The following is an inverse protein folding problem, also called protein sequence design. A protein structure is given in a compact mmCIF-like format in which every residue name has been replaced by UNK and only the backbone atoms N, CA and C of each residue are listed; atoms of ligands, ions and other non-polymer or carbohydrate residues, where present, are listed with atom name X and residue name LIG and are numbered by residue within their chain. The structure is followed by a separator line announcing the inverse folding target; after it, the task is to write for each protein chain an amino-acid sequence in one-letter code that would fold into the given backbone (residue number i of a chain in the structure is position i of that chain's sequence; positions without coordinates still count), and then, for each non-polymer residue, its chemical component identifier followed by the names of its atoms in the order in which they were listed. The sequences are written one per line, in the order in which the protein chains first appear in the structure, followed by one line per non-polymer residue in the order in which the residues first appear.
data_IF_502055622649
#
_entry.id   IF_502055622649
#
_cell.length_a   1.000
_cell.length_b   1.000
_cell.length_c   1.000
_cell.angle_alpha   90.00
_cell.angle_beta   90.00
_cell.angle_gamma   90.00
#
_symmetry.space_group_name_H-M   'P 1'
#
loop_
_entity.id
_entity.type
_entity.pdbx_description
1 polymer ?
#
# COMPACT_ATOMS: atom_id res chain seq x y z
N UNK A 1 6.42 4.53 23.82
CA UNK A 1 6.49 5.85 23.08
C UNK A 1 5.14 7.01 23.47
N UNK A 2 5.23 7.74 23.76
CA UNK A 2 4.02 8.51 23.77
C UNK A 2 3.46 9.66 22.44
N UNK A 3 2.92 8.98 21.97
CA UNK A 3 2.19 9.59 20.87
C UNK A 3 0.26 9.57 20.30
N UNK A 4 -0.05 10.26 20.28
CA UNK A 4 -1.57 10.49 20.31
C UNK A 4 -1.88 11.14 18.56
N UNK A 5 -2.69 10.12 17.76
CA UNK A 5 -3.13 10.47 16.48
C UNK A 5 -5.14 10.72 16.36
N UNK A 6 -4.90 11.97 15.70
CA UNK A 6 -6.72 12.15 15.10
C UNK A 6 -6.78 10.77 14.23
N UNK A 7 -8.23 10.46 14.26
CA UNK A 7 -8.60 9.44 13.41
C UNK A 7 -8.73 9.66 11.83
N UNK A 8 -8.62 11.30 11.57
CA UNK A 8 -8.04 11.47 10.39
C UNK A 8 -7.09 11.40 9.69
N UNK A 9 -6.25 11.47 10.51
CA UNK A 9 -4.77 11.29 10.95
C UNK A 9 -3.95 9.33 10.24
N UNK A 10 -4.47 8.61 11.28
CA UNK A 10 -4.67 7.40 11.22
C UNK A 10 -5.55 7.03 9.47
N UNK A 11 -6.71 7.69 9.17
CA UNK A 11 -7.41 7.25 7.74
C UNK A 11 -6.46 8.08 6.31
N UNK A 12 -5.82 9.03 6.74
CA UNK A 12 -4.40 9.16 5.85
C UNK A 12 -3.26 8.83 5.66
N UNK A 13 -2.82 8.30 6.82
CA UNK A 13 -1.95 7.18 6.90
C UNK A 13 -1.97 6.00 5.83
N UNK A 14 -3.27 5.27 6.59
CA UNK A 14 -3.79 4.09 6.01
C UNK A 14 -3.76 4.36 4.36
N UNK A 15 -4.73 5.39 3.91
CA UNK A 15 -4.52 5.85 2.56
C UNK A 15 -3.39 5.85 1.44
N UNK A 16 -2.37 6.85 2.41
CA UNK A 16 -1.06 6.90 1.60
C UNK A 16 -0.08 5.68 1.78
N UNK A 17 -0.64 4.03 3.05
CA UNK A 17 0.20 3.45 2.75
C UNK A 17 -0.42 2.16 1.72
N UNK A 18 -2.01 2.32 1.48
CA UNK A 18 -2.72 1.34 0.70
C UNK A 18 -1.92 1.53 -0.67
N UNK A 19 -2.33 2.73 -0.98
CA UNK A 19 -2.01 2.76 -2.72
C UNK A 19 -0.33 3.51 -3.06
N UNK A 20 0.62 3.92 -1.85
CA UNK A 20 1.64 4.58 -2.66
C UNK A 20 2.41 3.97 -3.00
N UNK A 21 2.88 2.46 -2.85
CA UNK A 21 3.80 1.80 -3.98
C UNK A 21 3.10 1.48 -5.00
N UNK A 22 1.67 0.68 -4.97
CA UNK A 22 1.42 0.11 -6.09
C UNK A 22 0.78 0.70 -6.98
N UNK A 23 -0.21 2.05 -6.39
CA UNK A 23 -1.09 2.45 -7.23
C UNK A 23 -0.97 2.71 -8.60
N UNK A 24 0.18 2.69 -9.35
CA UNK A 24 0.34 2.79 -10.94
C UNK A 24 0.58 1.62 -11.51
N UNK A 25 0.53 0.54 -10.72
CA UNK A 25 0.39 -0.74 -11.52
C UNK A 25 -0.59 -1.94 -11.30
N UNK A 26 -0.88 -1.93 -9.50
CA UNK A 26 -1.40 -2.90 -9.57
C UNK A 26 -3.13 -3.53 -10.06
N UNK A 27 -3.16 -2.23 -10.71
CA UNK A 27 -4.20 -2.55 -11.89
C UNK A 27 -4.16 -3.67 -13.20
N UNK A 28 -2.75 -3.46 -13.84
CA UNK A 28 -2.32 -4.35 -14.61
C UNK A 28 -2.63 -5.84 -14.45
N UNK A 29 -1.97 -6.27 -13.08
CA UNK A 29 -1.67 -7.52 -12.24
C UNK A 29 -3.23 -7.82 -11.62
N UNK A 30 -4.14 -7.34 -11.47
CA UNK A 30 -5.47 -7.48 -11.11
C UNK A 30 -6.25 -7.54 -12.66
N UNK A 31 -6.31 -7.02 -13.23
CA UNK A 31 -6.67 -7.33 -14.80
C UNK A 31 -6.67 -8.38 -15.37
N UNK A 32 -5.36 -8.77 -15.59
CA UNK A 32 -4.62 -9.78 -16.21
C UNK A 32 -5.16 -11.25 -15.40
N UNK A 33 -5.47 -11.28 -14.26
CA UNK A 33 -5.68 -12.09 -13.22
C UNK A 33 -6.90 -12.50 -13.39
N UNK A 34 -7.83 -11.60 -13.17
CA UNK A 34 -9.24 -11.48 -13.03
C UNK A 34 -10.54 -11.35 -14.25
N UNK A 35 -9.30 -11.36 -15.42
CA UNK A 35 -10.17 -11.28 -17.07
C UNK A 35 -10.49 -9.92 -17.32
N UNK A 36 -12.30 -10.54 -17.82
CA UNK A 36 -12.81 -9.20 -17.84
C UNK A 36 -13.51 -8.77 -16.69
N UNK A 37 -13.92 -9.51 -15.70
CA UNK A 37 -14.59 -9.54 -14.62
C UNK A 37 -14.20 -9.03 -13.77
N UNK A 38 -12.63 -8.83 -13.44
CA UNK A 38 -11.92 -8.34 -12.87
C UNK A 38 -12.55 -6.93 -12.02
N UNK A 39 -13.15 -6.05 -12.53
CA UNK A 39 -13.57 -4.65 -12.21
C UNK A 39 -14.48 -5.17 -10.80
N UNK A 40 -15.55 -6.18 -11.37
CA UNK A 40 -16.65 -6.41 -10.22
C UNK A 40 -15.86 -7.30 -9.22
N UNK A 41 -14.99 -8.39 -9.52
CA UNK A 41 -13.97 -8.51 -8.36
C UNK A 41 -13.44 -7.54 -7.39
N UNK A 42 -12.63 -6.58 -7.81
CA UNK A 42 -12.26 -5.59 -6.96
C UNK A 42 -13.45 -4.91 -5.96
N UNK A 43 -14.54 -4.47 -6.81
CA UNK A 43 -15.53 -3.94 -5.41
C UNK A 43 -16.09 -4.80 -4.67
N UNK A 44 -16.55 -5.93 -5.30
CA UNK A 44 -16.61 -7.11 -4.68
C UNK A 44 -15.39 -7.62 -2.84
N UNK A 45 -14.52 -7.13 -3.58
CA UNK A 45 -13.05 -7.16 -3.07
C UNK A 45 -13.42 -6.55 -1.62
N UNK A 46 -13.40 -5.32 -1.82
CA UNK A 46 -13.44 -3.89 -1.12
C UNK A 46 -14.53 -3.68 -0.36
N UNK A 47 -15.83 -4.33 -0.50
CA UNK A 47 -16.50 -4.85 0.52
C UNK A 47 -16.01 -6.23 1.58
N UNK A 48 -15.22 -6.76 1.11
CA UNK A 48 -14.95 -7.86 2.26
C UNK A 48 -14.07 -6.95 2.80
N UNK A 49 -13.22 -6.65 2.85
CA UNK A 49 -11.62 -5.18 3.26
C UNK A 49 -12.77 -4.26 4.19
N UNK A 50 -13.47 -3.94 3.99
CA UNK A 50 -14.70 -3.31 4.87
C UNK A 50 -15.35 -3.56 5.93
N UNK A 51 -15.75 -4.96 5.79
CA UNK A 51 -16.11 -5.91 6.97
C UNK A 51 -15.47 -6.53 7.68
N UNK A 52 -14.06 -6.48 6.95
CA UNK A 52 -12.43 -6.57 7.70
C UNK A 52 -12.26 -5.75 8.64
N UNK A 53 -12.04 -4.44 8.42
CA UNK A 53 -11.86 -3.19 8.80
C UNK A 53 -13.45 -3.29 10.30
N UNK A 54 -14.43 -3.13 10.19
CA UNK A 54 -15.56 -3.21 11.13
C UNK A 54 -15.12 -4.36 12.05
N UNK A 55 -14.11 -5.40 11.68
CA UNK A 55 -14.34 -6.71 12.88
C UNK A 55 -13.06 -6.00 13.52
N UNK A 56 -12.30 -5.60 13.08
CA UNK A 56 -10.73 -4.85 13.03
C UNK A 56 -11.24 -4.07 14.31
N UNK A 57 -12.17 -2.97 14.10
CA UNK A 57 -12.59 -1.68 14.74
C UNK A 57 -13.22 -2.72 16.08
N UNK A 58 -14.26 -3.57 15.84
CA UNK A 58 -15.02 -4.09 17.21
C UNK A 58 -13.83 -4.76 17.78
N UNK A 59 -12.99 -5.22 17.71
CA UNK A 59 -11.75 -6.14 18.44
C UNK A 59 -10.36 -5.61 18.46
N UNK A 60 -10.21 -4.45 18.36
CA UNK A 60 -8.42 -3.98 18.46
C UNK A 60 -7.76 -4.27 19.71
N UNK A 61 -9.14 -4.11 20.69
CA UNK A 61 -8.24 -4.46 22.01
C UNK A 61 -7.54 -5.59 22.50
N UNK A 62 -7.89 -6.55 21.83
CA UNK A 62 -7.37 -7.75 22.11
C UNK A 62 -6.20 -8.16 21.03
N UNK A 63 -6.22 -6.90 20.31
CA UNK A 63 -5.30 -7.47 19.25
C UNK A 63 -4.03 -7.09 20.18
N UNK A 64 -2.95 -7.90 21.17
CA UNK A 64 -1.94 -7.21 21.81
C UNK A 64 -0.58 -8.53 20.70
N UNK A 65 0.19 -7.96 20.52
CA UNK A 65 1.65 -8.62 20.01
C UNK A 65 2.32 -9.19 21.25
N UNK A 66 2.43 -10.60 20.94
CA UNK A 66 3.39 -11.22 22.30
C UNK A 66 4.80 -11.24 21.52
N UNK A 67 5.45 -11.94 22.65
CA UNK A 67 7.28 -11.81 21.66
C UNK A 67 7.42 -12.55 20.06
N UNK A 68 6.58 -13.87 20.10
CA UNK A 68 6.40 -14.36 18.62
C UNK A 68 5.94 -13.77 17.52
N UNK A 69 4.96 -13.57 17.47
CA UNK A 69 4.03 -12.70 16.46
C UNK A 69 4.30 -11.31 16.25
N UNK A 70 5.35 -10.44 17.20
CA UNK A 70 5.63 -9.11 17.09
C UNK A 70 6.85 -9.42 16.09
N UNK A 71 7.55 -10.78 16.34
CA UNK A 71 9.15 -10.79 15.10
C UNK A 71 8.55 -11.33 14.19
N UNK A 72 7.35 -12.01 13.76
CA UNK A 72 6.78 -12.47 12.82
C UNK A 72 6.05 -10.94 11.83
N UNK A 73 5.55 -10.18 12.40
CA UNK A 73 5.33 -9.05 12.29
C UNK A 73 6.40 -8.26 11.42
N UNK A 74 7.27 -7.81 12.13
CA UNK A 74 8.70 -6.91 12.06
C UNK A 74 9.31 -7.87 10.94
N UNK A 75 9.52 -8.95 10.72
CA UNK A 75 10.34 -9.43 9.31
C UNK A 75 9.10 -9.75 8.45
N UNK A 76 7.85 -9.83 8.27
CA UNK A 76 7.07 -9.46 7.47
C UNK A 76 7.22 -8.26 6.67
N UNK A 77 7.58 -6.92 7.52
CA UNK A 77 7.60 -5.62 6.82
C UNK A 77 8.96 -5.43 6.61
N UNK A 78 9.98 -6.17 6.75
CA UNK A 78 11.01 -5.98 6.42
C UNK A 78 11.54 -6.30 5.32
N UNK A 79 10.54 -7.70 4.91
CA UNK A 79 10.60 -8.14 3.65
C UNK A 79 9.76 -7.12 2.37
N UNK A 80 8.84 -6.72 2.85
CA UNK A 80 7.73 -5.70 2.64
C UNK A 80 8.74 -4.61 1.52
N UNK A 81 9.18 -3.81 3.00
CA UNK A 81 10.23 -2.95 2.66
C UNK A 81 11.56 -3.00 1.41
N UNK A 82 11.97 -3.67 1.61
CA UNK A 82 12.92 -4.39 0.65
C UNK A 82 12.17 -4.75 -0.97
N UNK A 83 11.16 -5.77 -1.06
CA UNK A 83 10.40 -6.00 -2.14
C UNK A 83 9.87 -4.47 -2.80
N UNK A 84 9.47 -3.83 -1.75
CA UNK A 84 8.92 -2.26 -1.76
C UNK A 84 10.30 -1.12 -2.89
N UNK A 85 10.98 -1.50 -1.93
CA UNK A 85 12.48 -0.68 -2.74
C UNK A 85 12.87 -1.03 -3.59
N UNK A 86 13.25 -2.69 -3.68
CA UNK A 86 13.25 -3.26 -5.55
C UNK A 86 12.56 -2.47 -6.42
N UNK A 87 11.22 -3.10 -6.10
CA UNK A 87 9.67 -2.60 -7.51
C UNK A 87 10.07 -1.01 -7.39
N UNK A 88 10.57 -0.16 -6.52
CA UNK A 88 10.52 1.39 -7.03
C UNK A 88 11.86 1.94 -7.56
N UNK A 89 12.53 1.19 -7.34
CA UNK A 89 14.01 1.28 -8.33
C UNK A 89 13.96 0.41 -9.59
N UNK A 90 13.60 -0.34 -9.50
CA UNK A 90 12.83 -0.93 -11.28
C UNK A 90 12.22 -0.08 -11.94
N UNK A 91 11.48 0.94 -11.55
CA UNK A 91 10.37 1.39 -11.84
C UNK A 91 11.46 2.51 -12.41
N UNK A 92 11.65 3.29 -11.66
CA UNK A 92 13.03 4.43 -11.86
C UNK A 92 13.62 4.24 -12.63
N UNK A 93 14.85 2.76 -12.80
CA UNK A 93 15.37 2.84 -14.01
C UNK A 93 15.11 2.73 -15.17
N UNK A 94 13.41 1.86 -15.48
CA UNK A 94 12.68 2.14 -16.69
C UNK A 94 12.29 3.94 -17.27
N UNK A 95 12.00 4.40 -16.26
CA UNK A 95 11.41 5.44 -16.54
C UNK A 95 12.07 6.70 -16.80
N UNK A 96 13.35 7.11 -15.76
CA UNK A 96 13.95 8.23 -15.55
C UNK A 96 15.58 8.07 -15.22
N UNK A 97 15.83 7.03 -14.70
CA UNK A 97 16.88 6.74 -13.69
C UNK A 97 17.70 5.70 -14.33
N UNK A 98 17.75 5.53 -16.02
CA UNK A 98 18.41 3.95 -16.23
C UNK A 98 20.16 4.36 -16.37
N UNK A 99 20.81 5.47 -16.33
CA UNK A 99 22.22 5.69 -16.16
C UNK A 99 22.66 5.96 -15.14
N UNK A 100 21.75 5.91 -14.03
CA UNK A 100 22.06 6.19 -12.39
C UNK A 100 22.60 5.15 -11.90
N UNK A 101 24.11 4.76 -10.93
CA UNK A 101 24.04 3.56 -10.16
C UNK A 101 22.73 3.47 -9.12
N UNK A 102 22.73 2.06 -8.76
CA UNK A 102 21.42 1.54 -8.30
C UNK A 102 21.78 2.40 -7.23
N UNK A 103 22.99 2.03 -6.20
CA UNK A 103 23.12 1.98 -5.07
C UNK A 103 22.93 3.56 -4.50
N UNK A 104 23.18 4.15 -5.53
CA UNK A 104 23.16 5.62 -5.08
C UNK A 104 21.66 6.16 -5.03
N UNK A 105 20.98 5.58 -5.79
CA UNK A 105 18.95 5.97 -5.92
C UNK A 105 18.85 5.40 -4.73
N UNK A 106 19.24 4.19 -4.05
CA UNK A 106 18.52 3.59 -3.34
C UNK A 106 18.96 4.43 -2.14
N UNK A 107 20.82 4.79 -1.34
CA UNK A 107 21.14 5.56 -0.62
C UNK A 107 20.18 6.89 -0.31
N UNK A 108 19.84 7.68 -1.40
CA UNK A 108 18.92 8.82 -1.24
C UNK A 108 17.56 8.33 -0.56
N UNK A 109 17.12 7.74 -1.76
CA UNK A 109 15.28 7.23 -1.02
C UNK A 109 15.51 6.84 0.58
N UNK A 110 16.77 5.73 0.84
CA UNK A 110 16.87 5.56 2.41
C UNK A 110 17.29 6.53 3.19
N UNK A 111 17.84 7.44 2.88
CA UNK A 111 18.50 8.56 3.83
C UNK A 111 17.02 9.10 4.23
N UNK A 112 16.08 10.01 3.04
CA UNK A 112 14.58 10.53 3.70
C UNK A 112 13.95 9.62 4.35
N UNK A 113 13.92 8.23 3.95
CA UNK A 113 13.09 7.40 5.13
C UNK A 113 13.67 7.29 6.54
N UNK A 114 14.95 7.35 5.96
CA UNK A 114 16.10 8.04 7.60
C UNK A 114 15.34 8.55 8.58
N UNK A 115 15.92 9.82 8.04
CA UNK A 115 15.45 11.24 8.38
C UNK A 115 13.99 11.04 8.89
N UNK A 116 13.22 10.81 8.48
CA UNK A 116 11.70 10.56 8.75
C UNK A 116 11.72 9.39 9.82
N UNK A 117 12.36 8.77 10.21
CA UNK A 117 12.25 7.64 11.50
C UNK A 117 13.05 7.98 12.34
N UNK A 118 14.23 8.75 12.75
CA UNK A 118 14.40 9.60 13.68
C UNK A 118 13.48 10.81 14.28
N UNK A 119 13.28 11.09 13.57
CA UNK A 119 12.65 12.36 13.50
C UNK A 119 11.45 11.77 14.93
N UNK A 120 10.99 12.49 15.07
CA UNK A 120 10.00 12.69 16.60
C UNK A 120 8.51 11.88 15.55
N UNK A 121 7.79 11.44 15.84
CA UNK A 121 6.77 10.79 15.57
C UNK A 121 5.53 11.14 14.93
N UNK A 122 5.72 12.42 15.36
CA UNK A 122 4.38 13.64 14.47
C UNK A 122 5.11 14.00 13.53
N UNK A 123 6.06 13.90 12.68
CA UNK A 123 6.24 14.15 11.33
C UNK A 123 6.56 13.20 10.62
N UNK A 124 6.22 11.39 10.89
CA UNK A 124 5.91 10.48 10.13
C UNK A 124 4.38 10.79 10.27
N UNK A 125 3.38 11.06 11.56
CA UNK A 125 1.86 10.80 10.95
C UNK A 125 1.81 12.19 10.25
N UNK A 126 2.23 13.38 9.78
CA UNK A 126 1.72 14.51 9.50
C UNK A 126 1.96 14.18 7.92
N UNK A 127 3.80 13.93 7.16
CA UNK A 127 3.83 13.83 6.52
C UNK A 127 2.83 13.30 5.11
N UNK A 128 2.53 12.07 5.10
CA UNK A 128 0.93 12.22 4.68
C UNK A 128 0.08 13.23 4.06
N UNK A 129 -0.50 14.56 4.92
CA UNK A 129 -1.14 15.08 4.82
C UNK A 129 -0.48 16.15 3.48
N UNK A 130 0.74 16.65 3.54
CA UNK A 130 1.34 17.67 3.05
C UNK A 130 1.31 16.85 1.23
N UNK A 131 0.70 15.38 0.70
CA UNK A 131 0.85 15.22 -0.35
C UNK A 131 -1.08 14.90 -0.49
N UNK A 132 -1.80 15.30 0.23
CA UNK A 132 -3.11 15.36 -0.77
C UNK A 132 -3.82 16.00 -1.35
N UNK A 133 -2.95 17.54 -1.65
CA UNK A 133 -3.41 18.12 -2.72
C UNK A 133 -3.03 17.64 -4.47
N UNK A 134 -1.79 16.84 -4.17
CA UNK A 134 -0.87 16.62 -5.41
C UNK A 134 -2.03 15.09 -5.85
N UNK A 135 -2.90 14.58 -4.96
CA UNK A 135 -3.92 13.59 -5.49
C UNK A 135 -4.31 13.88 -6.28
N UNK A 136 -5.70 15.45 -5.78
CA UNK A 136 -6.46 16.08 -6.85
C UNK A 136 -5.84 16.12 -7.88
N UNK A 137 -4.79 16.75 -8.00
CA UNK A 137 -3.64 17.39 -8.92
C UNK A 137 -4.01 15.72 -10.30
N UNK A 138 -3.36 14.94 -9.33
CA UNK A 138 -3.20 13.17 -10.44
C UNK A 138 -4.37 13.17 -10.91
N UNK A 139 -5.55 12.89 -9.96
CA UNK A 139 -6.77 12.26 -10.62
C UNK A 139 -7.40 13.61 -11.63
N UNK A 140 -7.19 15.15 -11.41
CA UNK A 140 -7.70 15.65 -12.56
C UNK A 140 -6.84 15.68 -14.02
N UNK A 141 -5.45 15.88 -13.81
CA UNK A 141 -4.71 15.27 -14.97
C UNK A 141 -5.39 13.72 -16.45
N UNK A 142 -5.17 12.65 -15.13
CA UNK A 142 -6.27 11.32 -15.57
C UNK A 142 -7.07 11.92 -16.53
N UNK A 143 -8.36 12.69 -15.47
CA UNK A 143 -9.53 12.62 -16.61
C UNK A 143 -9.30 13.10 -18.07
N UNK A 144 -7.97 13.57 -18.38
CA UNK A 144 -7.91 14.11 -19.60
C UNK A 144 -7.79 12.89 -21.05
N UNK A 145 -7.51 12.00 -19.81
CA UNK A 145 -7.54 10.34 -20.93
C UNK A 145 -9.05 10.32 -21.00
N UNK A 146 -10.23 10.89 -20.63
CA UNK A 146 -11.39 10.09 -21.29
C UNK A 146 -11.91 10.28 -22.44
N UNK A 147 -11.84 11.41 -23.37
CA UNK A 147 -11.80 11.09 -24.68
C UNK A 147 -11.50 9.52 -25.55
N UNK A 148 -10.19 8.87 -24.79
CA UNK A 148 -9.95 7.76 -25.43
C UNK A 148 -10.43 6.16 -24.32
N UNK A 149 -11.04 7.20 -23.50
CA UNK A 149 -11.86 5.61 -22.76
C UNK A 149 -12.74 5.01 -23.26
N UNK A 150 -12.88 4.10 -23.95
CA UNK A 150 -14.10 2.87 -24.24
C UNK A 150 -14.40 2.34 -23.36
N UNK A 151 -16.00 2.83 -23.01
CA UNK A 151 -16.91 1.86 -22.55
C UNK A 151 -16.93 0.62 -22.74
N UNK A 152 -17.31 -0.11 -23.80
CA UNK A 152 -17.41 -0.77 -24.63
C UNK A 152 -16.30 -2.14 -24.00
N UNK A 153 -15.06 -1.24 -23.69
CA UNK A 153 -14.03 -2.97 -22.71
C UNK A 153 -14.45 -3.46 -21.59
N UNK A 154 -16.13 -2.15 -21.13
CA UNK A 154 -16.19 -3.48 -19.76
C UNK A 154 -17.18 -4.42 -20.07
N UNK A 155 -17.39 -4.61 -21.97
CA UNK A 155 -18.42 -6.18 -22.12
C UNK A 155 -17.84 -6.70 -22.79
N UNK A 156 -18.06 -7.92 -22.48
CA UNK A 156 -19.15 -8.79 -22.06
C UNK A 156 -19.02 -8.96 -20.64
N UNK A 157 -20.12 -9.22 -20.12
CA UNK A 157 -19.82 -9.30 -18.46
C UNK A 157 -20.16 -10.57 -18.10
N UNK A 158 -19.48 -11.22 -17.06
CA UNK A 158 -19.93 -12.90 -16.98
C UNK A 158 -19.15 -13.61 -17.69
N UNK A 159 -18.03 -13.69 -18.77
CA UNK A 159 -17.17 -14.26 -19.06
C UNK A 159 -15.41 -14.94 -19.09
N UNK A 160 -15.51 -13.99 -17.51
CA UNK A 160 -14.45 -15.22 -17.12
C UNK A 160 -14.39 -16.40 -16.27
N UNK A 161 -13.61 -17.06 -15.97
CA UNK A 161 -13.38 -18.36 -15.89
C UNK A 161 -13.67 -18.17 -13.98
N UNK A 162 -14.20 -19.30 -13.91
CA UNK A 162 -14.29 -19.77 -12.10
C UNK A 162 -13.07 -19.48 -11.73
N UNK A 163 -11.72 -20.00 -12.15
CA UNK A 163 -10.55 -19.63 -11.61
C UNK A 163 -10.03 -18.28 -11.66
N UNK A 164 -10.67 -17.42 -12.56
CA UNK A 164 -10.14 -16.31 -12.71
C UNK A 164 -10.95 -14.83 -11.62
N UNK A 165 -12.18 -15.53 -11.16
CA UNK A 165 -12.78 -15.27 -10.22
C UNK A 165 -12.03 -15.41 -9.07
N UNK A 166 -11.73 -16.60 -8.57
CA UNK A 166 -10.48 -16.70 -7.71
C UNK A 166 -9.35 -15.98 -7.44
N UNK A 167 -8.52 -15.71 -8.89
CA UNK A 167 -7.67 -15.54 -8.42
C UNK A 167 -7.73 -13.69 -8.67
N UNK A 168 -8.48 -13.05 -9.60
CA UNK A 168 -8.97 -11.95 -9.24
C UNK A 168 -9.78 -11.27 -7.98
N UNK A 169 -10.01 -12.48 -7.66
CA UNK A 169 -10.57 -11.58 -6.14
C UNK A 169 -8.93 -11.64 -4.98
N UNK A 170 -8.39 -12.70 -5.35
CA UNK A 170 -6.95 -12.54 -4.62
C UNK A 170 -5.95 -11.47 -4.28
N UNK A 171 -5.45 -11.25 -6.16
CA UNK A 171 -5.15 -9.61 -6.24
C UNK A 171 -5.90 -8.70 -6.15
N UNK A 172 -7.19 -8.30 -5.89
CA UNK A 172 -8.00 -7.21 -5.72
C UNK A 172 -7.99 -7.04 -3.93
N UNK A 173 -7.92 -8.45 -3.39
CA UNK A 173 -7.99 -8.05 -1.95
C UNK A 173 -6.45 -7.70 -1.57
N UNK A 174 -5.10 -8.02 -2.59
CA UNK A 174 -3.92 -7.62 -2.21
C UNK A 174 -4.07 -6.02 -2.51
N UNK A 175 -4.42 -5.75 -3.57
CA UNK A 175 -4.85 -3.92 -3.89
C UNK A 175 -4.85 -3.37 -2.29
N UNK A 176 -5.48 -4.02 -1.58
CA UNK A 176 -5.54 -3.33 0.03
C UNK A 176 -4.72 -3.56 0.88
N UNK A 177 -3.45 -3.51 0.22
CA UNK A 177 -1.92 -3.68 1.35
C UNK A 177 -2.26 -2.47 2.40
N UNK A 178 -1.40 -3.11 3.73
CA UNK A 178 -1.40 -2.63 4.41
C UNK A 178 -2.51 -1.59 5.64
N UNK A 179 -3.54 -2.53 5.31
CA UNK A 179 -4.63 -2.70 6.43
C UNK A 179 -4.08 -3.27 7.79
N UNK A 180 -3.14 -4.22 7.67
CA UNK A 180 -2.30 -4.50 9.48
C UNK A 180 -2.48 -2.99 10.07
N UNK A 181 -1.57 -2.34 9.26
CA UNK A 181 -1.42 -0.72 9.95
C UNK A 181 -2.44 -0.33 10.88
N UNK A 182 -3.62 -0.36 10.62
CA UNK A 182 -4.95 -0.53 11.43
C UNK A 182 -4.92 -0.36 12.79
N UNK A 183 -4.63 -1.88 12.82
CA UNK A 183 -4.65 -2.17 14.23
C UNK A 183 -3.17 -2.23 15.00
N UNK A 184 -2.27 -1.90 14.65
CA UNK A 184 -1.24 -1.37 15.41
C UNK A 184 -1.31 0.07 15.52
N UNK A 185 -2.19 1.03 15.05
CA UNK A 185 -1.87 2.48 15.21
C UNK A 185 -3.03 2.78 15.70
N UNK A 186 -4.16 2.21 15.50
CA UNK A 186 -5.77 1.92 16.21
C UNK A 186 -5.67 2.51 17.60
N UNK A 187 -4.66 1.97 18.33
CA UNK A 187 -4.34 1.61 20.00
C UNK A 187 -3.76 3.24 20.49
N UNK A 188 -3.37 4.69 19.33
CA UNK A 188 -3.00 5.68 19.93
C UNK A 188 -3.94 6.41 19.04
N UNK A 189 -4.87 6.36 18.25
CA UNK A 189 -6.19 7.49 18.25
C UNK A 189 -6.49 7.71 19.18
N UNK A 190 -6.72 9.07 19.34
CA UNK A 190 -7.33 9.77 20.40
C UNK A 190 -8.60 9.60 20.71
N UNK A 191 -8.69 9.03 22.79
CA UNK A 191 -10.39 8.55 23.52
C UNK A 191 -11.59 9.05 22.63
N UNK A 192 -11.15 10.26 22.90
CA UNK A 192 -12.33 11.35 22.47
C UNK A 192 -12.77 11.14 20.88
N UNK A 193 -11.59 10.48 19.56
CA UNK A 193 -12.04 10.33 18.16
C UNK A 193 -12.55 9.05 18.37
N UNK A 194 -13.63 8.90 18.87
CA UNK A 194 -14.45 7.33 18.92
C UNK A 194 -14.73 7.05 17.39
N UNK A 195 -13.92 5.70 16.85
CA UNK A 195 -14.36 5.21 15.86
C UNK A 195 -15.65 4.59 15.49
N UNK A 196 -16.53 5.58 14.40
CA UNK A 196 -17.94 5.11 14.30
C UNK A 196 -18.18 3.90 12.93
N UNK A 197 -18.67 3.42 12.93
CA UNK A 197 -19.50 2.82 11.34
C UNK A 197 -18.95 4.03 10.09
N UNK A 198 -19.55 4.86 10.53
CA UNK A 198 -19.77 5.78 9.44
C UNK A 198 -18.23 6.17 9.19
N UNK A 199 -17.54 6.58 10.27
CA UNK A 199 -15.91 6.74 9.32
C UNK A 199 -14.95 5.88 8.79
N UNK A 200 -15.12 4.68 9.70
CA UNK A 200 -14.60 3.40 8.47
C UNK A 200 -15.63 3.32 6.76
N UNK A 201 -16.47 3.66 6.85
CA UNK A 201 -17.37 3.33 5.77
C UNK A 201 -17.08 4.18 4.89
N UNK A 202 -16.76 5.89 5.52
CA UNK A 202 -16.21 6.84 4.58
C UNK A 202 -15.13 6.55 4.18
N UNK A 203 -14.00 6.17 4.81
CA UNK A 203 -12.50 6.07 4.46
C UNK A 203 -12.38 4.69 3.58
N UNK A 204 -12.99 4.04 3.74
CA UNK A 204 -13.10 2.25 2.98
C UNK A 204 -14.21 2.85 1.07
N UNK A 205 -14.71 3.89 1.31
CA UNK A 205 -15.49 4.22 0.45
C UNK A 205 -14.01 5.32 -0.85
N UNK A 206 -13.33 5.97 0.30
CA UNK A 206 -12.56 6.98 -0.35
C UNK A 206 -11.31 6.28 -1.28
N UNK A 207 -10.60 5.22 -0.42
CA UNK A 207 -9.72 4.35 -0.97
C UNK A 207 -10.51 3.29 -2.07
N UNK A 208 -11.40 3.33 -1.71
CA UNK A 208 -12.32 2.26 -3.02
C UNK A 208 -12.74 2.88 -4.32
N UNK A 209 -13.15 4.44 -4.21
CA UNK A 209 -13.37 4.92 -5.05
C UNK A 209 -11.55 5.49 -5.88
N UNK A 210 -10.72 5.92 -5.23
CA UNK A 210 -9.65 6.51 -6.42
C UNK A 210 -8.81 4.78 -6.38
N UNK A 211 -8.95 4.00 -6.04
CA UNK A 211 -8.49 2.55 -6.67
C UNK A 211 -9.34 2.25 -7.52
N UNK A 212 -11.06 2.03 -7.66
CA UNK A 212 -11.76 1.86 -8.38
C UNK A 212 -11.42 3.05 -9.56
N UNK A 213 -11.43 3.93 -9.27
CA UNK A 213 -11.22 5.07 -10.44
C UNK A 213 -10.12 4.33 -10.98
N UNK A 214 -8.87 4.27 -11.05
CA UNK A 214 -7.73 4.15 -11.44
C UNK A 214 -7.37 2.96 -12.26
N UNK A 215 -8.39 1.23 -11.75
CA UNK A 215 -8.81 0.19 -12.82
C UNK A 215 -9.53 0.04 -13.39
N UNK A 216 -10.89 1.39 -13.38
CA UNK A 216 -11.60 1.24 -14.30
C UNK A 216 -10.77 2.10 -15.80
N UNK A 217 -10.13 3.09 -15.22
CA UNK A 217 -9.46 4.11 -16.49
C UNK A 217 -8.34 2.98 -16.89
N UNK A 218 -7.97 2.46 -16.68
CA UNK A 218 -6.89 1.18 -17.08
C UNK A 218 -7.60 0.25 -17.83
N UNK A 219 -8.63 -0.35 -17.12
CA UNK A 219 -9.33 -1.35 -18.22
C UNK A 219 -10.21 -0.77 -19.59
N UNK A 220 -10.36 0.85 -19.16
CA UNK A 220 -11.42 1.07 -20.37
C UNK A 220 -10.11 1.57 -21.42
N UNK A 221 -9.09 2.31 -21.19
CA UNK A 221 -8.34 2.22 -22.14
C UNK A 221 -7.76 1.80 -22.62
N UNK A 222 -7.02 0.36 -22.34
CA UNK A 222 -6.07 -0.61 -23.08
C UNK A 222 -7.18 -1.58 -23.43
N UNK A 223 -6.41 -2.45 -24.63
CA UNK A 223 -7.27 -3.17 -25.11
C UNK A 223 -7.12 -4.96 -24.09
N UNK A 224 -7.85 -5.58 -24.11
CA UNK A 224 -7.21 -6.66 -22.93
C UNK A 224 -6.12 -7.66 -23.38
N UNK A 225 -5.96 -7.72 -24.36
CA UNK A 225 -4.77 -8.41 -25.50
C UNK A 225 -3.08 -7.77 -25.44
N UNK A 226 -3.54 -6.51 -24.57
CA UNK A 226 -1.96 -5.61 -24.90
C UNK A 226 -1.90 -5.53 -23.15
N UNK A 227 -2.49 -5.59 -22.09
CA UNK A 227 -2.29 -5.27 -21.06
C UNK A 227 -1.25 -6.39 -20.74
N UNK A 228 -0.84 -7.10 -20.77
CA UNK A 228 -0.06 -8.38 -19.83
C UNK A 228 1.34 -7.97 -20.17
N UNK A 229 1.36 -6.82 -20.85
CA UNK A 229 3.06 -6.25 -22.11
C UNK A 229 2.98 -5.04 -21.41
N UNK A 230 2.28 -4.15 -20.41
CA UNK A 230 2.53 -3.16 -19.75
C UNK A 230 2.24 -2.44 -18.81
N UNK A 231 3.53 -2.87 -17.89
CA UNK A 231 3.74 -3.03 -16.56
C UNK A 231 3.42 -1.77 -15.55
N UNK A 232 3.61 -0.53 -15.80
CA UNK A 232 2.58 0.24 -15.65
C UNK A 232 1.80 1.25 -16.29
N UNK A 233 0.37 0.87 -16.07
CA UNK A 233 -0.68 1.31 -17.29
C UNK A 233 -0.43 2.46 -17.62
N UNK A 234 -0.90 3.15 -15.87
CA UNK A 234 -1.36 4.90 -15.62
C UNK A 234 -0.07 5.53 -16.33
N UNK A 235 0.75 4.93 -15.56
CA UNK A 235 2.16 5.85 -16.35
C UNK A 235 2.12 6.10 -18.13
N UNK A 236 1.94 5.41 -18.33
CA UNK A 236 1.23 5.08 -20.00
C UNK A 236 0.43 6.10 -20.23
N UNK A 237 -0.63 6.01 -19.46
CA UNK A 237 -1.81 6.65 -20.09
C UNK A 237 -1.18 8.48 -19.55
N UNK A 238 -0.80 8.52 -18.83
CA UNK A 238 -0.11 9.82 -18.36
C UNK A 238 1.02 10.56 -19.42
N UNK A 239 1.60 8.96 -19.93
CA UNK A 239 2.44 9.54 -21.03
C UNK A 239 1.49 10.09 -22.58
N UNK A 240 0.87 9.12 -22.39
CA UNK A 240 -0.36 9.73 -24.07
C UNK A 240 -0.61 11.22 -24.27
N UNK A 241 -0.58 11.92 -22.52
CA UNK A 241 -1.33 13.06 -22.46
C UNK A 241 -0.31 14.51 -22.66
N UNK A 242 -0.85 14.63 -23.84
CA UNK A 242 0.06 16.20 -24.01
C UNK A 242 -1.02 17.27 -23.90
N UNK A 243 0.26 18.16 -23.41
CA UNK A 243 -0.27 19.67 -22.83
C UNK A 243 0.48 20.51 -23.08
N UNK A 244 0.01 21.85 -22.92
CA UNK A 244 1.17 22.62 -23.96
C UNK A 244 2.05 23.28 -22.97
N UNK A 245 2.21 23.01 -21.72
CA UNK A 245 3.02 24.08 -20.66
C UNK A 245 4.21 22.51 -19.73
N UNK A 246 3.75 21.70 -20.36
CA UNK A 246 5.16 19.88 -20.06
C UNK A 246 4.59 19.21 -20.97
N UNK A 247 6.18 19.09 -21.09
CA UNK A 247 6.46 18.14 -22.63
C UNK A 247 6.44 16.57 -21.79
N UNK A 248 6.85 16.49 -20.77
CA UNK A 248 6.69 15.00 -19.86
C UNK A 248 6.06 14.93 -18.57
N UNK A 249 4.47 14.99 -18.77
CA UNK A 249 3.73 14.83 -17.91
C UNK A 249 3.77 13.24 -16.89
N UNK A 250 4.15 12.27 -17.54
CA UNK A 250 4.53 10.88 -17.28
C UNK A 250 5.74 11.25 -15.90
N UNK A 251 6.60 11.57 -16.27
CA UNK A 251 8.00 12.05 -15.29
C UNK A 251 7.66 12.97 -14.12
N UNK A 252 6.58 14.19 -13.96
CA UNK A 252 6.13 14.83 -13.13
C UNK A 252 5.51 14.12 -12.14
N UNK A 253 4.13 12.96 -13.04
CA UNK A 253 3.70 12.18 -12.21
C UNK A 253 4.54 10.78 -11.35
N UNK A 254 5.51 10.54 -12.12
CA UNK A 254 6.41 9.57 -11.70
C UNK A 254 7.09 9.85 -10.57
N UNK A 255 7.49 11.39 -10.28
CA UNK A 255 8.00 12.05 -8.96
C UNK A 255 7.03 12.14 -7.83
N UNK A 256 5.71 12.63 -8.12
CA UNK A 256 4.86 12.44 -7.38
C UNK A 256 4.39 11.06 -7.08
N UNK A 257 3.93 9.95 -7.67
CA UNK A 257 4.52 9.04 -7.27
C UNK A 257 5.91 8.36 -5.95
N UNK A 258 6.82 8.31 -6.86
CA UNK A 258 8.15 8.65 -5.88
C UNK A 258 8.10 9.02 -4.26
N UNK A 259 7.68 10.36 -4.29
CA UNK A 259 7.32 10.97 -2.90
C UNK A 259 5.92 10.16 -2.20
N UNK A 260 5.08 10.07 -3.00
CA UNK A 260 4.18 9.06 -2.12
C UNK A 260 4.62 7.65 -1.99
N UNK A 261 5.11 7.15 -2.31
CA UNK A 261 5.89 5.64 -2.17
C UNK A 261 7.04 5.75 -1.02
N UNK A 262 7.94 6.72 -1.06
CA UNK A 262 8.87 7.47 0.09
C UNK A 262 7.73 7.33 1.54
N UNK A 263 6.98 8.24 1.26
CA UNK A 263 5.76 8.14 2.47
C UNK A 263 5.30 6.75 3.01
N UNK A 264 4.74 6.20 2.12
CA UNK A 264 4.19 4.78 2.11
C UNK A 264 5.64 3.52 3.05
N UNK A 265 6.80 3.48 2.55
CA UNK A 265 7.85 3.56 3.00
C UNK A 265 8.27 3.63 4.19
N UNK A 266 7.98 4.76 4.60
CA UNK A 266 8.38 6.01 6.21
C UNK A 266 7.41 5.03 7.18
N UNK A 267 6.03 5.03 6.63
CA UNK A 267 4.76 4.48 7.52
C UNK A 267 5.04 3.12 7.79
N UNK A 268 5.65 2.42 6.92
CA UNK A 268 5.98 0.88 7.61
C UNK A 268 6.81 0.50 8.38
N UNK A 269 7.81 1.92 7.86
CA UNK A 269 9.14 1.92 9.29
C UNK A 269 8.87 2.21 10.02
N UNK A 270 7.77 3.63 10.47
CA UNK A 270 6.71 3.43 11.82
C UNK A 270 5.87 2.47 12.30
N UNK A 271 5.37 1.70 11.67
CA UNK A 271 4.91 0.59 12.33
C UNK A 271 5.75 -0.32 13.03
N UNK A 272 7.07 -0.61 12.38
CA UNK A 272 8.27 -1.49 13.15
C UNK A 272 8.49 -0.88 14.15
N UNK A 273 8.91 0.34 14.02
CA UNK A 273 9.22 1.11 14.95
C UNK A 273 7.89 1.02 16.68
N UNK A 274 7.00 1.47 16.13
CA UNK A 274 5.89 1.50 17.02
C UNK A 274 5.96 -0.19 17.56
N UNK A 275 6.00 -1.37 16.97
CA UNK A 275 6.13 -2.87 17.27
C UNK A 275 6.83 -2.46 18.02
N UNK A 276 8.12 -2.78 17.26
CA UNK A 276 9.47 -2.71 18.67
C UNK A 276 10.02 -2.03 19.22
N UNK A 277 9.22 -0.88 19.59
CA UNK A 277 9.38 0.25 20.79
C UNK A 277 8.79 0.46 21.43
N UNK A 278 8.11 -0.51 22.25
CA UNK A 278 7.14 -0.92 23.04
C UNK A 278 7.52 0.31 24.41
N UNK A 279 8.28 -0.18 24.81
CA UNK A 279 9.19 0.83 25.96
C UNK A 279 10.29 1.65 25.54
N UNK A 280 10.15 2.79 26.50
CA UNK A 280 11.30 3.64 25.96
C UNK A 280 12.42 3.04 26.69
N UNK A 281 13.90 3.16 25.17
CA UNK A 281 15.01 2.98 25.10
C UNK A 281 16.19 3.90 25.16
N UNK A 282 17.13 3.80 25.71
CA UNK A 282 18.58 4.93 25.82
C UNK A 282 18.46 5.12 24.31
N UNK A 283 18.67 4.46 23.61
CA UNK A 283 19.30 4.27 22.39
C UNK A 283 18.61 4.08 21.11
N UNK A 284 17.24 4.94 21.05
CA UNK A 284 16.11 4.66 19.93
C UNK A 284 16.46 5.20 18.61
N UNK A 285 17.69 5.94 18.33
CA UNK A 285 18.39 5.59 16.85
C UNK A 285 19.14 4.63 16.71
N UNK A 286 19.78 4.36 16.98
CA UNK A 286 20.93 2.97 16.79
C UNK A 286 20.00 1.57 15.76
N UNK A 287 18.55 1.00 16.91
CA UNK A 287 18.36 0.01 15.94
C UNK A 287 17.87 0.87 14.21
N UNK A 288 17.27 2.12 14.18
CA UNK A 288 16.84 2.59 12.71
C UNK A 288 17.72 2.23 12.26
N UNK A 289 18.89 2.99 12.43
CA UNK A 289 20.23 3.05 11.55
C UNK A 289 20.25 1.69 11.08
N UNK A 290 20.42 -0.16 12.17
CA UNK A 290 20.41 -1.31 11.49
C UNK A 290 19.44 -1.37 10.85
N UNK A 291 18.11 -1.10 11.23
CA UNK A 291 17.31 -0.98 10.08
C UNK A 291 17.76 -0.84 8.61
N UNK A 292 18.12 0.49 8.75
CA UNK A 292 18.11 1.22 7.11
C UNK A 292 19.55 0.66 6.35
N UNK A 293 20.57 -0.11 6.90
CA UNK A 293 21.64 -0.97 6.39
C UNK A 293 20.98 -2.03 6.05
N UNK A 294 20.26 -2.88 6.90
CA UNK A 294 19.57 -4.19 6.05
C UNK A 294 18.90 -3.92 4.86
N UNK A 295 17.76 -2.91 4.89
CA UNK A 295 17.17 -2.30 3.54
C UNK A 295 17.92 -2.14 2.76
N UNK A 296 19.28 -1.51 2.62
CA UNK A 296 20.23 -1.28 1.52
C UNK A 296 21.07 -2.33 1.19
N UNK A 297 21.35 -3.41 1.68
CA UNK A 297 21.89 -4.41 1.55
C UNK A 297 20.88 -5.35 0.79
N UNK A 298 19.66 -5.67 1.46
CA UNK A 298 18.71 -6.58 1.46
C UNK A 298 17.95 -6.22 0.24
N UNK A 299 17.69 -4.58 -0.39
CA UNK A 299 17.13 -4.12 -1.27
C UNK A 299 18.23 -4.70 -3.37
N UNK A 300 19.76 -3.96 -2.43
CA UNK A 300 20.36 -4.18 -3.56
C UNK A 300 20.82 -5.75 -3.98
N UNK A 301 20.81 -6.58 -3.08
CA UNK A 301 20.84 -8.50 -3.27
C UNK A 301 19.50 -8.88 -3.91
N UNK A 302 18.23 -8.10 -4.04
CA UNK A 302 17.50 -8.70 -4.54
C UNK A 302 17.04 -7.89 -5.91
N UNK A 303 18.02 -6.44 -6.07
CA UNK A 303 17.70 -6.14 -7.38
C UNK A 303 18.02 -6.41 -9.09
N UNK A 304 16.88 -7.70 -9.16
CA UNK A 304 17.31 -8.05 -10.54
C UNK A 304 15.36 -8.09 -10.87
N UNK A 305 14.93 -8.18 -12.40
CA UNK A 305 13.87 -7.96 -12.54
C UNK A 305 13.34 -9.68 -12.24
N UNK A 306 13.97 -10.74 -12.00
CA UNK A 306 13.60 -11.94 -11.88
C UNK A 306 12.69 -11.82 -10.63
N UNK A 307 13.55 -11.29 -9.30
CA UNK A 307 12.73 -10.83 -7.79
C UNK A 307 11.74 -10.12 -8.37
N UNK A 308 11.41 -9.15 -8.96
CA UNK A 308 10.25 -7.98 -9.02
C UNK A 308 9.19 -8.62 -9.89
N UNK A 309 9.51 -9.98 -10.84
CA UNK A 309 8.23 -10.68 -11.68
C UNK A 309 7.95 -11.79 -10.07
N UNK A 310 8.98 -12.50 -9.64
CA UNK A 310 8.03 -13.21 -8.82
C UNK A 310 7.23 -12.82 -7.48
N UNK A 311 7.76 -11.49 -7.28
CA UNK A 311 7.37 -10.81 -6.26
C UNK A 311 5.68 -10.12 -6.77
N UNK A 312 5.80 -10.03 -7.74
CA UNK A 312 4.08 -9.21 -8.83
C UNK A 312 3.42 -10.74 -8.77
N UNK A 313 3.84 -12.33 -8.96
CA UNK A 313 2.99 -13.23 -9.29
C UNK A 313 2.76 -13.91 -7.59
N UNK A 314 3.10 -13.59 -6.61
CA UNK A 314 3.08 -13.99 -5.22
C UNK A 314 2.91 -13.00 -4.25
N UNK A 315 2.96 -12.07 -4.66
CA UNK A 315 2.36 -10.92 -3.57
C UNK A 315 1.38 -11.27 -2.29
N UNK A 316 0.32 -11.60 -3.54
CA UNK A 316 -1.12 -11.84 -2.20
C UNK A 316 -1.31 -13.04 -1.41
N UNK A 317 -0.45 -13.88 -1.95
CA UNK A 317 -0.35 -15.32 -1.21
C UNK A 317 0.36 -15.03 0.21
N UNK A 318 1.34 -13.92 -0.21
CA UNK A 318 1.91 -13.65 1.39
C UNK A 318 1.19 -12.90 2.19
N UNK A 319 0.09 -11.86 1.38
CA UNK A 319 -0.76 -10.68 2.01
C UNK A 319 -2.06 -11.21 2.92
N UNK A 320 -2.69 -12.07 2.11
CA UNK A 320 -3.79 -12.71 3.10
C UNK A 320 -3.55 -13.41 4.38
N UNK A 321 -2.53 -14.15 4.68
CA UNK A 321 -2.45 -14.59 5.87
C UNK A 321 -2.09 -13.74 6.84
N UNK A 322 -1.22 -12.39 6.43
CA UNK A 322 -0.54 -11.82 6.92
C UNK A 322 -1.23 -10.93 7.46
N UNK A 323 -2.67 -10.93 6.76
CA UNK A 323 -2.69 -9.31 7.21
C UNK A 323 -4.38 -9.49 7.32
N UNK A 324 -5.25 -10.88 6.86
CA UNK A 324 -6.42 -11.29 7.55
C UNK A 324 -6.06 -12.52 8.76
N UNK A 325 -5.22 -13.32 8.52
CA UNK A 325 -5.47 -14.72 9.25
C UNK A 325 -4.81 -14.43 10.52
N UNK A 326 -3.44 -13.81 10.21
CA UNK A 326 -2.72 -13.53 11.45
C UNK A 326 -3.29 -12.88 12.44
N UNK A 327 -3.84 -12.03 12.48
CA UNK A 327 -4.61 -10.84 13.19
C UNK A 327 -5.55 -11.46 14.00
N UNK A 328 -6.07 -12.21 13.36
CA UNK A 328 -7.72 -13.02 13.41
C UNK A 328 -7.49 -13.67 14.78
N UNK A 329 -6.27 -15.06 14.56
CA UNK A 329 -5.79 -15.44 14.97
C UNK A 329 -4.91 -15.24 16.70
N UNK A 330 -4.84 -13.97 16.49
CA UNK A 330 -3.82 -13.34 18.02
C UNK A 330 -4.94 -12.42 18.08
N UNK A 331 -5.95 -11.78 18.06
CA UNK A 331 -7.70 -11.41 18.39
C UNK A 331 -8.08 -12.62 19.05
N UNK A 332 -8.28 -13.54 18.67
CA UNK A 332 -9.04 -15.09 18.97
C UNK A 332 -7.83 -15.50 20.08
N UNK A 333 -6.52 -15.76 20.30
CA UNK A 333 -6.45 -16.19 21.36
C UNK A 333 -6.14 -15.40 23.09
N UNK A 334 -6.31 -14.17 22.49
CA UNK A 334 -6.19 -13.19 23.72
C UNK A 334 -7.32 -13.10 24.18
N UNK A 335 -8.43 -12.56 23.12
CA UNK A 335 -9.63 -12.94 24.25
C UNK A 335 -9.98 -13.87 24.76
N UNK A 336 -9.67 -15.46 24.37
CA UNK A 336 -9.72 -16.72 25.34
C UNK A 336 -9.13 -16.32 26.52
N UNK A 337 -7.89 -15.95 26.61
CA UNK A 337 -7.50 -15.72 27.73
C UNK A 337 -8.13 -14.63 28.55
N UNK A 338 -8.59 -13.46 28.47
CA UNK A 338 -9.15 -13.09 29.47
C UNK A 338 -10.48 -13.20 29.89
N UNK A 339 -11.19 -14.07 29.04
CA UNK A 339 -12.44 -14.53 29.56
C UNK A 339 -11.90 -15.65 30.35
N UNK A 340 -10.61 -16.32 30.15
CA UNK A 340 -10.18 -17.44 31.23
C UNK A 340 -9.55 -16.97 32.86
N UNK A 341 -9.59 -15.76 32.62
CA UNK A 341 -9.02 -15.05 34.19
C UNK A 341 -9.95 -14.14 34.77
N UNK A 342 -11.54 -14.25 33.96
CA UNK A 342 -12.07 -13.47 34.43
C UNK A 342 -13.42 -14.35 34.88
N UNK A 343 -13.01 -16.23 35.02
CA UNK A 343 -13.55 -16.93 35.68
C UNK A 343 -12.70 -17.32 36.80
#
# INVERSE_FOLDING_TARGET
MNFTITKVQLFVMLFFRTTGIIFIAYSEALLNAGGRDAWIMFFIAATFVFLQLCLYERYYKYFELGKITRWIYILSWLALLVLSLVYIQYTLNIWVLGNTPNYITLLLMLLVSYYISVSRPSTAVNMPVFIIPFVFVFIFFLLFAAPELKVSQLFPVGTSSGHQWIMGMLYSLASFTGLEGYLVLRKYVLPEDKMRFKDILIYQTIITLFSGFLMLVVKMYFAPASLPYITEPTLYILKSIEVTFVKRLDIFFLYIWLGWSLISLSLIVFNIRVAYFQKERKHQKMPMVILHILLFFGSLAFLNIQSVEFIRAHFQYIYIPFTIILPVLIILKNKRRETKCAK
#
